data_IF_568094160226
#
_entry.id   IF_568094160226
#
_cell.length_a   1.000
_cell.length_b   1.000
_cell.length_c   1.000
_cell.angle_alpha   90.00
_cell.angle_beta   90.00
_cell.angle_gamma   90.00
#
_symmetry.space_group_name_H-M   'P 1'
#
loop_
_entity.id
_entity.type
_entity.pdbx_description
1 polymer ?
#
# COMPACT_ATOMS: atom_id res chain seq x y z
N UNK A 1 -9.35 13.22 -26.00
CA UNK A 1 -9.72 13.51 -24.55
C UNK A 1 -8.70 11.67 -23.74
N UNK A 2 -9.56 10.54 -23.68
CA UNK A 2 -9.06 9.84 -23.53
C UNK A 2 -7.35 9.19 -23.47
N UNK A 3 -6.75 9.30 -24.71
CA UNK A 3 -5.43 8.98 -24.66
C UNK A 3 -4.57 9.71 -23.33
N UNK A 4 -4.98 11.03 -22.79
CA UNK A 4 -4.21 11.26 -22.08
C UNK A 4 -4.84 11.32 -21.20
N UNK A 5 -5.80 10.66 -20.16
CA UNK A 5 -6.17 9.71 -19.41
C UNK A 5 -5.11 8.50 -19.31
N UNK A 6 -5.34 7.88 -20.45
CA UNK A 6 -4.38 6.70 -20.64
C UNK A 6 -3.04 6.57 -20.12
N UNK A 7 -2.36 7.79 -20.32
CA UNK A 7 -1.07 8.02 -20.80
C UNK A 7 -0.88 8.92 -18.71
N UNK A 8 -1.26 9.20 -17.83
CA UNK A 8 -1.39 9.99 -16.67
C UNK A 8 -1.35 8.33 -16.20
N UNK A 9 -2.58 7.40 -16.62
CA UNK A 9 -3.05 6.19 -16.04
C UNK A 9 -1.57 5.62 -16.01
N UNK A 10 -0.60 5.19 -16.94
CA UNK A 10 0.66 4.56 -17.06
C UNK A 10 1.37 5.00 -16.70
N UNK A 11 1.60 6.43 -16.35
CA UNK A 11 2.65 6.94 -15.50
C UNK A 11 2.56 6.67 -14.09
N UNK A 12 1.13 6.63 -13.68
CA UNK A 12 1.14 6.47 -12.01
C UNK A 12 0.90 4.42 -12.08
N UNK A 13 0.34 4.07 -13.21
CA UNK A 13 1.02 2.43 -12.83
C UNK A 13 2.48 2.30 -12.60
N UNK A 14 2.97 2.90 -13.42
CA UNK A 14 4.83 2.55 -13.26
C UNK A 14 5.51 3.30 -12.75
N UNK A 15 5.28 4.41 -11.76
CA UNK A 15 5.97 4.52 -10.95
C UNK A 15 5.37 3.96 -9.53
N UNK A 16 4.00 3.83 -8.67
CA UNK A 16 3.65 3.07 -8.32
C UNK A 16 4.03 1.37 -8.27
N UNK A 17 4.13 1.03 -9.47
CA UNK A 17 4.20 -0.40 -9.58
C UNK A 17 5.78 -0.42 -9.04
N UNK A 18 6.88 0.53 -9.56
CA UNK A 18 8.40 0.07 -8.74
C UNK A 18 8.06 -0.21 -7.64
N UNK A 19 7.33 0.54 -6.82
CA UNK A 19 7.45 -0.21 -5.19
C UNK A 19 7.35 -1.18 -4.89
N UNK A 20 6.44 -2.46 -5.92
CA UNK A 20 6.67 -3.36 -6.03
C UNK A 20 7.95 -4.38 -5.43
N UNK A 21 8.99 -3.66 -6.47
CA UNK A 21 10.42 -4.49 -5.90
C UNK A 21 10.61 -4.26 -4.63
N UNK A 22 10.08 -3.07 -3.75
CA UNK A 22 10.68 -3.21 -2.42
C UNK A 22 10.00 -3.51 -1.17
N UNK A 23 8.60 -4.25 -1.91
CA UNK A 23 8.01 -4.75 -1.20
C UNK A 23 8.22 -6.39 -1.19
N UNK A 24 8.52 -6.99 -2.97
CA UNK A 24 8.95 -8.24 -2.45
C UNK A 24 10.45 -7.74 -2.35
N UNK A 25 11.23 -7.94 -1.90
CA UNK A 25 12.38 -7.44 -1.50
C UNK A 25 12.07 -7.81 -0.01
N UNK A 26 10.73 -7.21 0.95
CA UNK A 26 11.07 -6.79 2.10
C UNK A 26 10.03 -7.80 2.58
N UNK A 27 9.20 -9.04 1.23
CA UNK A 27 8.75 -10.60 1.58
C UNK A 27 9.65 -11.35 2.22
N UNK A 28 11.08 -11.33 0.99
CA UNK A 28 11.71 -12.24 1.42
C UNK A 28 12.90 -11.76 2.48
N UNK A 29 13.26 -10.37 2.85
CA UNK A 29 13.58 -10.61 4.13
C UNK A 29 12.73 -10.61 5.19
N UNK A 30 11.55 -10.87 5.26
CA UNK A 30 10.58 -11.56 6.37
C UNK A 30 10.75 -13.01 6.11
N UNK A 31 11.29 -13.43 5.30
CA UNK A 31 11.52 -15.38 5.39
C UNK A 31 10.28 -15.68 4.45
N UNK A 32 9.56 -14.50 3.84
CA UNK A 32 8.61 -15.12 2.67
C UNK A 32 9.05 -15.66 1.69
N UNK A 33 8.98 -16.77 1.30
CA UNK A 33 9.36 -17.46 -0.16
C UNK A 33 8.73 -16.55 -1.60
N UNK A 34 9.56 -16.52 -2.38
CA UNK A 34 8.57 -15.85 -3.36
C UNK A 34 7.64 -16.23 -3.94
N UNK A 35 7.07 -17.68 -3.81
CA UNK A 35 5.61 -17.60 -4.08
C UNK A 35 4.93 -17.39 -2.70
N UNK A 36 5.12 -17.08 -1.82
CA UNK A 36 4.26 -16.14 -1.03
C UNK A 36 3.91 -15.18 -1.13
N UNK A 37 5.19 -14.18 -1.49
CA UNK A 37 5.24 -12.74 -1.81
C UNK A 37 4.58 -12.57 -2.74
N UNK A 38 4.36 -13.30 -4.01
CA UNK A 38 3.74 -13.08 -4.90
C UNK A 38 2.02 -13.52 -4.81
N UNK A 39 2.07 -14.36 -4.16
CA UNK A 39 0.45 -14.90 -3.60
C UNK A 39 -0.32 -13.87 -2.47
N UNK A 40 0.74 -13.09 -2.03
CA UNK A 40 0.05 -12.09 -0.97
C UNK A 40 -0.15 -10.88 -1.92
N UNK A 41 0.78 -10.61 -3.02
CA UNK A 41 0.55 -9.43 -3.46
C UNK A 41 -0.65 -9.27 -4.90
N UNK A 42 -0.83 -10.53 -5.35
CA UNK A 42 -1.96 -10.97 -6.18
C UNK A 42 -3.18 -10.68 -5.02
N UNK A 43 -3.25 -11.41 -4.02
CA UNK A 43 -4.51 -11.64 -3.19
C UNK A 43 -4.75 -10.21 -2.57
N UNK A 44 -3.49 -9.80 -1.48
CA UNK A 44 -3.88 -8.52 -0.48
C UNK A 44 -3.42 -6.80 -1.54
N UNK A 45 -4.12 -7.15 -2.88
CA UNK A 45 -3.40 -6.00 -3.90
C UNK A 45 -4.09 -3.97 -2.89
N UNK A 46 -3.56 -3.90 -1.83
CA UNK A 46 -3.40 -2.88 -1.24
C UNK A 46 -2.03 -1.80 -1.01
N UNK A 47 -0.62 -2.41 -1.21
CA UNK A 47 0.09 -2.01 -0.82
C UNK A 47 0.24 -1.88 0.85
N UNK A 48 -0.28 -0.87 1.13
CA UNK A 48 0.13 -0.44 2.63
C UNK A 48 -0.33 -1.90 3.30
N UNK A 49 -1.03 -2.38 3.29
CA UNK A 49 -1.43 -3.60 3.81
C UNK A 49 -0.64 -5.02 4.22
N UNK A 50 0.05 -5.00 2.80
CA UNK A 50 1.05 -5.90 2.22
C UNK A 50 2.52 -6.01 3.18
N UNK A 51 2.42 -4.55 2.99
CA UNK A 51 3.95 -4.03 4.01
C UNK A 51 3.75 -3.89 5.46
N UNK A 52 2.63 -4.12 5.74
CA UNK A 52 2.01 -4.04 7.62
C UNK A 52 2.14 -5.68 7.61
N UNK A 53 2.31 -6.59 6.74
CA UNK A 53 1.86 -7.98 6.98
C UNK A 53 3.21 -8.64 7.02
N UNK A 54 4.08 -8.52 6.15
CA UNK A 54 5.46 -8.69 6.33
C UNK A 54 6.25 -7.66 7.29
N UNK A 55 6.21 -6.67 7.48
CA UNK A 55 6.82 -6.07 8.91
C UNK A 55 6.05 -6.57 10.14
N UNK A 56 4.78 -7.06 10.23
CA UNK A 56 4.79 -7.76 11.57
C UNK A 56 5.15 -9.39 11.31
N UNK A 57 5.04 -9.72 10.14
CA UNK A 57 5.73 -11.42 10.08
C UNK A 57 7.22 -11.60 10.51
N UNK A 58 7.94 -10.38 9.72
CA UNK A 58 9.46 -10.25 10.01
C UNK A 58 10.36 -9.91 11.05
N UNK A 59 9.00 -9.04 11.80
CA UNK A 59 9.25 -9.01 13.51
C UNK A 59 9.30 -9.94 14.74
N UNK A 60 9.04 -11.73 13.93
CA UNK A 60 8.36 -12.41 14.68
C UNK A 60 6.94 -12.17 15.33
N UNK A 61 6.30 -11.46 14.73
CA UNK A 61 4.92 -11.60 15.19
C UNK A 61 3.85 -12.58 14.49
N UNK A 62 2.55 -12.83 15.15
CA UNK A 62 1.65 -13.67 14.62
C UNK A 62 0.94 -13.23 13.27
N UNK A 63 0.22 -14.08 12.74
CA UNK A 63 -0.60 -14.21 11.86
C UNK A 63 -2.11 -13.62 12.18
N UNK A 64 -2.38 -13.79 12.93
CA UNK A 64 -3.50 -12.39 13.64
C UNK A 64 -3.09 -11.20 13.50
N UNK A 65 -1.85 -10.80 14.26
CA UNK A 65 -1.10 -9.84 14.29
C UNK A 65 -1.19 -8.89 13.22
N UNK A 66 -0.66 -9.83 12.35
CA UNK A 66 -0.61 -9.39 10.92
C UNK A 66 -1.66 -8.95 10.14
N UNK A 67 -2.68 -9.89 10.00
CA UNK A 67 -3.90 -9.85 9.15
C UNK A 67 -4.72 -8.65 10.11
N UNK A 68 -4.67 -8.79 11.30
CA UNK A 68 -5.48 -6.76 12.15
C UNK A 68 -4.78 -6.05 11.47
N UNK A 69 -3.43 -5.86 11.60
CA UNK A 69 -2.91 -4.36 11.07
C UNK A 69 -3.07 -4.18 9.83
N UNK A 70 -3.05 -5.32 8.89
CA UNK A 70 -3.16 -4.83 7.00
C UNK A 70 -5.09 -5.03 7.08
N UNK A 71 -5.64 -5.25 8.04
CA UNK A 71 -7.48 -4.62 7.77
C UNK A 71 -7.66 -3.42 8.48
N UNK A 72 -6.61 -2.97 9.80
CA UNK A 72 -7.09 -1.70 9.58
C UNK A 72 -6.49 -0.97 8.84
N UNK A 73 -5.10 -0.55 7.90
CA UNK A 73 -4.96 0.05 7.01
C UNK A 73 -5.79 -0.40 5.72
N UNK A 74 -5.92 -1.33 5.71
CA UNK A 74 -7.13 -1.69 4.75
C UNK A 74 -8.47 -1.47 4.67
N UNK A 75 -9.08 -0.43 5.81
CA UNK A 75 -10.38 -0.05 5.84
C UNK A 75 -10.40 1.52 5.11
N UNK A 76 -9.26 1.86 4.62
CA UNK A 76 -9.47 3.13 3.91
C UNK A 76 -9.91 2.79 2.23
N UNK A 77 -9.56 1.95 1.95
CA UNK A 77 -10.04 0.81 0.92
C UNK A 77 -11.54 1.11 0.56
N UNK A 78 -12.29 0.86 2.06
CA UNK A 78 -13.77 0.89 1.78
C UNK A 78 -14.00 1.92 1.35
N UNK A 79 -13.13 3.37 1.87
CA UNK A 79 -13.77 4.19 1.95
C UNK A 79 -14.15 4.98 0.69
N UNK A 80 -13.01 4.57 -0.27
CA UNK A 80 -12.68 4.67 -1.85
C UNK A 80 -13.55 3.62 -2.50
N UNK A 81 -13.49 2.71 -1.99
CA UNK A 81 -15.19 2.14 -2.72
C UNK A 81 -16.72 2.47 -2.52
N UNK A 82 -16.64 2.96 -1.16
CA UNK A 82 -18.09 3.76 -1.39
C UNK A 82 -17.82 5.08 -2.19
N UNK A 83 -17.19 5.86 -2.48
CA UNK A 83 -17.14 7.00 -3.66
C UNK A 83 -17.01 6.31 -4.64
N UNK A 84 -16.75 5.06 -5.52
CA UNK A 84 -16.39 4.63 -6.50
C UNK A 84 -17.70 3.79 -6.79
N UNK A 85 -18.59 2.87 -5.70
CA UNK A 85 -19.54 2.86 -6.67
C UNK A 85 -21.32 3.24 -7.08
N UNK A 86 -21.20 4.54 -6.53
CA UNK A 86 -21.84 5.30 -7.68
C UNK A 86 -21.45 5.60 -9.14
N UNK A 87 -20.33 5.49 -8.92
CA UNK A 87 -19.57 5.92 -10.21
C UNK A 87 -19.22 4.48 -11.30
N UNK A 88 -18.84 3.67 -10.91
CA UNK A 88 -18.42 2.37 -11.15
C UNK A 88 -20.08 1.23 -11.97
N UNK A 89 -21.04 1.72 -11.11
CA UNK A 89 -22.16 0.86 -10.97
C UNK A 89 -22.04 -0.97 -11.97
N UNK A 90 -21.28 -1.36 -11.27
CA UNK A 90 -20.30 -2.55 -11.91
C UNK A 90 -21.34 -3.71 -10.67
N UNK A 91 -21.67 -5.03 -11.28
CA UNK A 91 -22.50 -5.64 -11.31
C UNK A 91 -21.86 -7.19 -11.26
N UNK A 92 -22.22 -8.31 -10.41
CA UNK A 92 -21.94 -9.91 -10.72
C UNK A 92 -19.98 -9.83 -10.69
N UNK A 93 -19.09 -10.47 -11.41
CA UNK A 93 -17.69 -10.49 -11.07
C UNK A 93 -17.08 -9.81 -11.51
N UNK A 94 -17.44 -8.57 -12.32
CA UNK A 94 -16.85 -7.17 -12.35
C UNK A 94 -16.82 -6.51 -10.94
N UNK A 95 -17.78 -6.91 -9.74
CA UNK A 95 -17.35 -5.91 -8.99
C UNK A 95 -16.34 -6.39 -7.80
N UNK A 96 -15.94 -7.77 -8.02
CA UNK A 96 -15.21 -8.53 -7.33
C UNK A 96 -13.65 -7.90 -8.00
N UNK A 97 -13.50 -8.13 -9.03
CA UNK A 97 -12.28 -6.67 -10.16
C UNK A 97 -12.25 -5.43 -9.64
N UNK A 98 -13.77 -4.71 -9.65
CA UNK A 98 -13.14 -3.71 -9.32
C UNK A 98 -12.93 -3.29 -7.50
N UNK A 99 -13.58 -4.21 -6.78
CA UNK A 99 -13.23 -4.19 -5.35
C UNK A 99 -11.56 -4.65 -5.18
N UNK A 100 -11.26 -5.20 -6.02
CA UNK A 100 -9.88 -5.69 -5.91
C UNK A 100 -8.54 -4.38 -6.15
N UNK A 101 -9.22 -4.07 -7.50
CA UNK A 101 -8.75 -2.98 -8.16
C UNK A 101 -8.91 -1.25 -7.52
N UNK A 102 -9.73 -0.96 -5.99
CA UNK A 102 -10.17 0.20 -5.31
C UNK A 102 -8.83 0.22 -4.55
N UNK A 103 -7.91 0.72 -4.69
CA UNK A 103 -7.22 1.77 -4.37
C UNK A 103 -6.86 3.09 -4.41
N UNK A 104 -5.80 3.79 -3.73
CA UNK A 104 -6.21 5.69 -3.93
C UNK A 104 -5.57 5.72 -5.57
N UNK A 105 -4.28 5.51 -5.94
CA UNK A 105 -4.25 5.53 -7.17
C UNK A 105 -5.56 5.65 -8.04
N UNK A 106 -6.13 4.84 -8.38
CA UNK A 106 -7.23 4.46 -9.58
C UNK A 106 -8.21 5.23 -9.21
N UNK A 107 -8.93 5.73 -7.74
CA UNK A 107 -9.91 6.17 -6.97
C UNK A 107 -9.19 7.79 -7.56
N UNK A 108 -8.09 8.22 -6.89
CA UNK A 108 -7.75 9.78 -7.39
C UNK A 108 -7.30 9.79 -9.06
N UNK A 109 -6.98 9.02 -9.68
CA UNK A 109 -6.92 9.11 -11.28
C UNK A 109 -8.16 9.45 -11.99
N UNK A 110 -9.11 8.64 -11.70
CA UNK A 110 -10.81 8.60 -11.48
C UNK A 110 -11.55 9.86 -11.32
N UNK A 111 -11.43 10.47 -10.03
CA UNK A 111 -12.01 11.67 -10.05
C UNK A 111 -11.75 12.86 -10.57
N UNK A 112 -9.96 12.84 -10.58
CA UNK A 112 -9.68 14.17 -11.59
C UNK A 112 -10.34 13.70 -12.78
N UNK A 113 -11.07 13.04 -13.36
CA UNK A 113 -11.95 13.25 -14.53
C UNK A 113 -13.34 14.01 -14.22
N UNK A 114 -13.89 13.84 -13.01
CA UNK A 114 -15.03 14.25 -12.95
C UNK A 114 -15.78 15.46 -14.05
N UNK A 115 -14.86 16.45 -14.14
CA UNK A 115 -15.75 17.71 -15.14
C UNK A 115 -15.69 16.82 -16.17
N UNK A 116 -15.13 15.94 -16.67
CA UNK A 116 -15.14 14.84 -18.06
C UNK A 116 -16.36 14.00 -18.21
N UNK A 117 -17.09 14.15 -17.31
CA UNK A 117 -18.46 13.11 -17.07
C UNK A 117 -17.72 11.67 -16.60
N UNK A 118 -18.77 10.91 -16.48
CA UNK A 118 -18.83 9.41 -15.89
C UNK A 118 -17.89 8.60 -16.32
N UNK A 119 -17.93 8.49 -17.78
CA UNK A 119 -17.38 7.51 -18.77
C UNK A 119 -16.02 7.84 -18.71
N UNK A 120 -14.88 9.02 -18.55
CA UNK A 120 -13.82 9.14 -18.11
C UNK A 120 -13.64 8.74 -16.81
N UNK A 121 -14.59 9.23 -15.79
CA UNK A 121 -14.36 8.53 -14.74
C UNK A 121 -13.87 6.83 -14.41
N UNK A 122 -14.58 6.67 -15.17
CA UNK A 122 -15.02 4.70 -15.24
C UNK A 122 -13.22 4.79 -15.60
N UNK A 123 -12.93 5.34 -16.98
CA UNK A 123 -11.62 4.65 -17.93
C UNK A 123 -10.87 5.31 -16.84
N UNK A 124 -10.22 6.31 -16.28
CA UNK A 124 -9.42 6.40 -15.33
C UNK A 124 -9.22 5.62 -14.25
N UNK A 125 -10.41 5.01 -13.69
CA UNK A 125 -10.60 3.69 -12.77
C UNK A 125 -9.37 2.44 -12.95
N UNK A 126 -10.74 2.29 -14.52
CA UNK A 126 -10.11 0.45 -14.81
C UNK A 126 -8.51 0.55 -15.84
N UNK A 127 -8.11 1.81 -16.14
CA UNK A 127 -6.58 2.06 -16.78
C UNK A 127 -5.87 2.05 -15.33
N UNK A 128 -5.58 2.75 -14.73
CA UNK A 128 -4.84 3.10 -13.21
C UNK A 128 -5.00 1.80 -12.93
N UNK A 129 -5.98 1.13 -11.90
CA UNK A 129 -6.24 -0.13 -11.34
C UNK A 129 -5.32 -1.33 -11.91
N UNK A 130 -5.76 -1.23 -13.29
CA UNK A 130 -5.18 -2.58 -13.92
C UNK A 130 -3.86 -2.32 -14.60
N UNK A 131 -3.07 -0.99 -14.55
CA UNK A 131 -2.14 -0.61 -14.82
C UNK A 131 -1.16 -1.11 -13.50
N UNK A 132 -1.52 -0.81 -12.74
CA UNK A 132 -0.53 -0.42 -10.55
C UNK A 132 -0.81 -2.17 -10.98
N UNK A 133 -2.31 -2.70 -10.91
CA UNK A 133 -1.79 -4.28 -10.18
C UNK A 133 -1.03 -4.88 -11.41
N UNK A 134 -0.92 -4.73 -13.05
CA UNK A 134 0.46 -5.94 -13.73
C UNK A 134 1.61 -5.32 -13.21
N UNK A 135 2.00 -4.23 -13.38
CA UNK A 135 3.82 -3.55 -12.42
C UNK A 135 3.78 -3.39 -11.47
N UNK A 136 2.70 -3.78 -10.37
CA UNK A 136 3.09 -3.94 -9.27
C UNK A 136 3.68 -5.60 -8.92
N UNK A 137 2.75 -6.36 -9.37
CA UNK A 137 2.80 -7.77 -9.00
C UNK A 137 4.38 -8.19 -9.81
N UNK A 138 4.33 -7.79 -11.46
CA UNK A 138 5.55 -8.07 -12.23
C UNK A 138 6.97 -7.54 -11.17
N UNK A 139 6.82 -6.16 -10.75
CA UNK A 139 7.90 -5.69 -10.06
C UNK A 139 7.82 -6.70 -8.62
N UNK A 140 7.05 -7.07 -7.70
CA UNK A 140 6.90 -7.72 -6.54
C UNK A 140 7.72 -8.99 -6.94
N UNK A 141 7.67 -9.70 -8.14
CA UNK A 141 8.26 -11.35 -8.32
C UNK A 141 9.81 -10.50 -9.19
N UNK A 142 10.10 -9.19 -9.66
CA UNK A 142 11.78 -8.82 -10.20
C UNK A 142 12.41 -8.69 -8.20
N UNK A 143 11.61 -7.99 -7.60
CA UNK A 143 12.19 -7.39 -6.20
C UNK A 143 12.69 -8.97 -5.09
N UNK A 144 11.55 -9.62 -4.87
CA UNK A 144 11.59 -10.82 -4.66
C UNK A 144 12.77 -11.96 -5.04
N UNK A 145 12.72 -12.63 -6.52
CA UNK A 145 13.83 -12.52 -7.33
C UNK A 145 15.15 -12.08 -6.88
N UNK A 146 15.13 -10.47 -6.98
CA UNK A 146 16.23 -9.88 -6.65
C UNK A 146 17.18 -10.37 -5.27
N UNK A 147 16.29 -10.10 -4.46
CA UNK A 147 16.66 -10.72 -3.05
C UNK A 147 16.76 -11.76 -2.68
N UNK A 148 16.69 -12.95 -3.37
CA UNK A 148 16.82 -14.24 -3.05
C UNK A 148 18.14 -14.75 -3.81
N UNK A 149 18.21 -13.74 -4.72
CA UNK A 149 19.74 -13.74 -5.47
C UNK A 149 21.14 -13.39 -5.05
N UNK A 150 20.89 -12.24 -4.05
CA UNK A 150 21.88 -11.45 -2.71
C UNK A 150 22.39 -12.60 -2.35
N UNK A 151 22.13 -13.17 -1.93
CA UNK A 151 22.59 -14.44 -1.11
C UNK A 151 21.86 -13.82 0.72
N UNK A 152 22.94 -13.69 1.26
CA UNK A 152 22.62 -12.93 2.90
C UNK A 152 22.34 -11.21 2.80
N UNK A 153 21.61 -10.84 2.98
CA UNK A 153 20.96 -9.60 2.56
C UNK A 153 21.27 -8.63 3.59
N UNK A 154 21.52 -9.50 4.74
CA UNK A 154 22.49 -8.62 5.65
C UNK A 154 23.64 -8.12 5.59
N UNK A 155 24.55 -9.16 4.91
CA UNK A 155 25.57 -9.20 4.17
C UNK A 155 26.18 -8.02 3.05
N UNK A 156 25.33 -6.93 2.70
CA UNK A 156 24.75 -6.07 1.64
C UNK A 156 24.07 -5.14 2.33
N UNK A 157 23.99 -4.95 3.62
CA UNK A 157 23.03 -4.14 4.35
C UNK A 157 21.58 -3.34 3.48
N UNK A 158 20.96 -4.58 3.35
CA UNK A 158 20.03 -5.03 2.30
C UNK A 158 18.63 -4.61 3.66
N UNK A 159 18.98 -5.34 4.86
CA UNK A 159 17.96 -5.20 5.58
C UNK A 159 17.88 -3.82 6.53
N UNK A 160 18.63 -2.93 6.08
CA UNK A 160 18.24 -1.80 6.48
C UNK A 160 17.91 -0.75 4.96
N UNK A 161 18.44 -1.23 3.91
CA UNK A 161 18.45 -0.47 2.75
C UNK A 161 16.43 -0.87 2.33
N UNK A 162 16.08 -1.65 2.36
CA UNK A 162 14.60 -2.13 2.20
C UNK A 162 13.73 -1.05 3.18
N UNK A 163 13.72 -0.53 4.43
CA UNK A 163 13.35 0.45 4.95
C UNK A 163 13.80 1.67 4.60
N UNK A 164 14.31 1.88 4.29
CA UNK A 164 15.12 3.02 3.86
C UNK A 164 14.51 3.17 2.12
N UNK A 165 14.49 2.51 1.88
CA UNK A 165 13.81 2.57 0.24
C UNK A 165 12.67 3.01 0.37
N UNK A 166 11.60 2.36 1.17
CA UNK A 166 10.29 3.02 1.58
C UNK A 166 10.65 4.29 2.37
N UNK A 167 11.17 4.61 3.57
CA UNK A 167 11.05 5.37 4.08
C UNK A 167 11.51 7.13 2.80
N UNK A 168 12.42 6.62 1.67
CA UNK A 168 12.38 7.71 0.83
C UNK A 168 11.58 7.83 -0.11
N UNK A 169 10.53 6.95 -0.08
CA UNK A 169 8.98 6.87 -0.92
C UNK A 169 8.16 7.92 -0.11
N UNK A 170 7.86 7.65 0.78
CA UNK A 170 7.02 8.34 1.93
C UNK A 170 7.40 9.61 2.15
N UNK A 171 8.74 9.84 2.08
CA UNK A 171 8.98 11.11 2.77
C UNK A 171 8.51 12.29 1.51
N UNK A 172 8.44 12.43 0.20
CA UNK A 172 7.65 13.45 -0.23
C UNK A 172 6.37 13.35 -0.21
N UNK A 173 5.99 12.38 0.03
CA UNK A 173 4.13 12.34 0.42
C UNK A 173 3.76 13.03 1.85
N UNK A 174 4.93 13.33 2.79
CA UNK A 174 4.72 14.12 4.39
C UNK A 174 4.58 15.71 4.01
N UNK A 175 3.76 16.11 2.92
CA UNK A 175 3.73 17.37 2.83
C UNK A 175 2.87 18.28 3.76
N UNK A 176 1.84 17.97 4.39
CA UNK A 176 1.22 18.64 5.25
C UNK A 176 1.45 18.74 6.93
N UNK A 177 1.12 19.78 7.85
CA UNK A 177 1.68 19.77 8.81
C UNK A 177 1.29 18.56 9.26
N UNK A 178 0.29 18.56 9.27
CA UNK A 178 -0.50 17.07 10.21
C UNK A 178 0.12 16.10 9.46
N UNK A 179 0.12 15.62 8.30
CA UNK A 179 1.13 14.26 8.25
C UNK A 179 1.91 13.98 8.63
N UNK A 180 3.23 15.30 9.21
CA UNK A 180 4.11 15.15 9.75
C UNK A 180 4.27 14.97 11.42
N UNK A 181 3.29 15.69 11.96
CA UNK A 181 3.32 15.60 13.00
C UNK A 181 2.48 14.26 13.36
N UNK A 182 2.07 13.28 12.54
CA UNK A 182 1.38 12.12 12.84
C UNK A 182 2.57 10.92 12.60
N UNK A 183 3.61 11.51 11.45
CA UNK A 183 4.58 10.66 11.51
C UNK A 183 5.55 10.46 12.78
N UNK A 184 5.83 11.63 13.50
CA UNK A 184 6.61 11.95 14.62
C UNK A 184 5.75 11.42 15.52
N UNK A 185 4.90 11.71 15.87
CA UNK A 185 4.17 10.76 16.88
C UNK A 185 3.82 9.12 16.77
N UNK A 186 4.13 8.68 15.16
CA UNK A 186 4.04 7.28 14.95
C UNK A 186 5.69 6.96 15.39
N UNK A 187 6.56 7.66 14.89
CA UNK A 187 7.91 7.17 15.17
C UNK A 187 8.20 7.14 16.59
N UNK A 188 7.72 7.72 17.45
CA UNK A 188 7.86 8.41 18.87
C UNK A 188 7.04 6.97 19.88
N UNK A 189 6.11 7.05 19.10
CA UNK A 189 5.23 5.78 20.04
C UNK A 189 5.94 4.28 19.64
N UNK A 190 6.21 4.29 18.34
CA UNK A 190 6.73 3.53 18.23
C UNK A 190 8.08 2.67 18.89
N UNK A 191 9.02 3.83 18.94
CA UNK A 191 9.89 3.67 19.62
C UNK A 191 10.03 3.33 20.74
N UNK A 192 9.35 3.72 21.62
CA UNK A 192 8.56 3.34 23.27
C UNK A 192 8.25 2.31 22.87
N UNK A 193 7.35 1.60 22.06
CA UNK A 193 6.75 0.72 23.03
C UNK A 193 7.61 -0.88 22.20
N UNK A 194 8.55 -0.31 21.13
CA UNK A 194 9.59 -1.34 21.13
C UNK A 194 9.94 -2.43 21.97
N UNK A 195 10.46 -2.28 22.76
CA UNK A 195 11.09 -2.74 24.14
C UNK A 195 10.63 -2.98 25.15
N UNK A 196 9.08 -3.03 24.83
CA UNK A 196 8.06 -3.88 25.92
C UNK A 196 7.19 -4.49 25.68
N UNK A 197 6.49 -4.76 23.91
CA UNK A 197 5.02 -4.99 23.60
C UNK A 197 5.61 -6.14 22.53
N UNK A 198 4.86 -7.11 22.29
CA UNK A 198 5.20 -8.00 21.62
C UNK A 198 5.15 -7.67 19.56
N UNK A 199 5.28 -8.64 19.25
CA UNK A 199 5.55 -7.98 17.52
C UNK A 199 4.64 -7.59 16.98
N UNK A 200 4.34 -6.76 16.53
CA UNK A 200 3.25 -6.07 15.71
C UNK A 200 2.33 -5.13 16.47
N UNK A 201 2.64 -5.28 18.08
CA UNK A 201 1.88 -4.41 18.75
C UNK A 201 1.80 -3.15 18.24
N UNK A 202 3.44 -2.45 18.03
CA UNK A 202 3.49 -1.24 17.84
C UNK A 202 3.33 -0.70 16.77
N UNK A 203 2.76 -1.55 15.45
CA UNK A 203 2.35 -1.27 14.29
C UNK A 203 0.94 -0.93 14.53
N UNK A 204 0.50 -1.88 15.02
CA UNK A 204 -1.26 -1.47 15.19
C UNK A 204 -1.46 -0.37 15.76
N UNK A 205 -0.45 0.06 16.96
CA UNK A 205 -0.97 1.21 18.00
C UNK A 205 -0.51 2.50 17.04
N UNK A 206 0.61 2.45 15.99
CA UNK A 206 0.66 3.43 15.17
C UNK A 206 -0.13 3.45 14.02
N UNK A 207 -0.96 2.24 13.25
CA UNK A 207 -2.10 2.40 12.48
C UNK A 207 -3.48 3.23 13.28
N UNK A 208 -3.48 3.05 14.48
CA UNK A 208 -4.41 4.34 15.06
C UNK A 208 -4.37 5.72 15.23
N UNK A 209 -3.03 6.21 15.12
CA UNK A 209 -2.84 7.61 15.45
C UNK A 209 -3.86 8.57 14.08
N UNK A 210 -3.43 8.13 12.71
CA UNK A 210 -4.48 8.96 11.84
C UNK A 210 -5.58 9.08 12.45
N UNK A 211 -6.31 7.73 13.09
CA UNK A 211 -7.76 7.89 13.17
C UNK A 211 -8.38 9.04 14.66
N UNK A 212 -7.20 8.81 15.45
CA UNK A 212 -7.71 9.22 16.94
C UNK A 212 -7.17 10.90 16.53
N UNK A 213 -6.38 11.19 15.61
CA UNK A 213 -5.83 13.12 14.83
C UNK A 213 -7.23 13.54 14.37
N UNK A 214 -8.13 12.42 13.55
CA UNK A 214 -8.85 12.83 12.65
C UNK A 214 -10.22 13.38 13.06
N UNK A 215 -10.23 12.41 14.30
CA UNK A 215 -11.22 12.45 14.98
C UNK A 215 -11.75 13.77 15.85
N UNK A 216 -9.99 14.27 16.86
CA UNK A 216 -9.91 14.75 17.77
C UNK A 216 -10.09 16.80 16.72
N UNK A 217 -9.51 16.73 15.30
CA UNK A 217 -9.47 17.74 14.38
C UNK A 217 -10.44 17.75 13.91
N UNK A 218 -11.07 17.17 13.45
CA UNK A 218 -12.72 17.43 13.26
C UNK A 218 -13.98 17.97 14.06
N UNK A 219 -13.34 18.55 15.29
CA UNK A 219 -13.95 19.40 16.10
C UNK A 219 -14.32 21.12 15.91
N UNK A 220 -13.59 21.20 15.02
CA UNK A 220 -13.40 22.70 14.07
C UNK A 220 -14.05 23.18 13.35
#
# INVERSE_FOLDING_TARGET
MSRAILRDSLSVALTVGVYGIAFGAAAVEADLSVLQACVLSLLAFTGASQFAVVGVLGAGGSALSAVTAASLLGIRNSFYGLRMAPILQVRGAKRIAAAQLTIDESTAVSVAQEDKGLSEMRLGFWATGIGVYIFWNLFTLLGALGATALGDPAAWGLDAAVPAAFLGLLWPRLISKSARIVALISIFLCTLLIPFAPAGVPVIACALIPFVFAFVGGRK
#
